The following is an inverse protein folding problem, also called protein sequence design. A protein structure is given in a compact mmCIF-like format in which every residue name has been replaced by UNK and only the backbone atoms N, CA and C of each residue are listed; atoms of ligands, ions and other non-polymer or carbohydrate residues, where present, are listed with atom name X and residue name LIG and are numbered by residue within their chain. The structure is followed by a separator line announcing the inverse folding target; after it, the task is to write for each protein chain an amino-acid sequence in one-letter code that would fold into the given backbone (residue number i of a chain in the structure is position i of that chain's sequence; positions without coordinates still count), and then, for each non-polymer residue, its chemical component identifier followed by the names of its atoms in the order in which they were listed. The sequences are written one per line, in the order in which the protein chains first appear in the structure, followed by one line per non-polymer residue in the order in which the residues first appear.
data_IF_003669127898
#
_entry.id   IF_003669127898
#
_cell.length_a   1.000
_cell.length_b   1.000
_cell.length_c   1.000
_cell.angle_alpha   90.00
_cell.angle_beta   90.00
_cell.angle_gamma   90.00
#
_symmetry.space_group_name_H-M   'P 1'
#
loop_
_entity.id
_entity.type
_entity.pdbx_description
1 polymer ?
#
# COMPACT_ATOMS: atom_id res chain seq x y z
N UNK A 1 -32.57 -49.87 -26.48
CA UNK A 1 -32.05 -48.67 -27.48
C UNK A 1 -30.92 -47.69 -26.36
N UNK A 2 -29.72 -48.47 -26.54
CA UNK A 2 -28.53 -47.46 -27.20
C UNK A 2 -28.38 -46.10 -26.09
N UNK A 3 -27.51 -45.75 -25.86
CA UNK A 3 -25.95 -46.02 -25.55
C UNK A 3 -25.64 -45.47 -24.57
N UNK A 4 -24.98 -45.59 -23.48
CA UNK A 4 -23.74 -45.00 -22.51
C UNK A 4 -22.31 -45.85 -22.78
N UNK A 5 -21.48 -44.86 -22.83
CA UNK A 5 -20.41 -44.69 -22.87
C UNK A 5 -18.95 -43.79 -22.37
N UNK A 6 -18.78 -44.38 -21.52
CA UNK A 6 -17.28 -43.38 -21.48
C UNK A 6 -16.35 -43.57 -21.89
N UNK A 7 -15.39 -42.45 -21.81
CA UNK A 7 -13.75 -42.83 -21.97
C UNK A 7 -13.37 -42.88 -21.04
N UNK A 8 -12.44 -43.88 -20.66
CA UNK A 8 -11.38 -43.99 -19.95
C UNK A 8 -9.97 -43.91 -20.55
N UNK A 9 -9.18 -42.67 -20.60
CA UNK A 9 -7.41 -42.65 -20.78
C UNK A 9 -6.66 -42.70 -19.75
N UNK A 10 -5.86 -43.68 -18.99
CA UNK A 10 -4.64 -43.70 -18.06
C UNK A 10 -3.68 -42.94 -19.12
N UNK A 11 -2.61 -42.81 -18.71
CA UNK A 11 -0.85 -42.40 -19.14
C UNK A 11 -0.69 -43.54 -19.63
N UNK A 12 0.47 -44.56 -20.38
CA UNK A 12 1.30 -45.76 -20.27
C UNK A 12 2.59 -45.26 -20.26
N UNK A 13 3.96 -45.59 -19.73
CA UNK A 13 4.76 -45.89 -20.61
C UNK A 13 6.17 -45.32 -20.83
N UNK A 14 6.88 -44.89 -20.17
CA UNK A 14 8.57 -44.97 -20.85
C UNK A 14 9.19 -44.71 -19.89
N UNK A 15 9.35 -45.53 -18.94
CA UNK A 15 10.75 -45.66 -18.12
C UNK A 15 11.25 -46.84 -18.41
N UNK A 16 13.02 -47.02 -18.44
CA UNK A 16 13.97 -47.91 -18.68
C UNK A 16 14.74 -47.84 -20.32
N UNK A 17 16.17 -46.69 -20.19
CA UNK A 17 17.90 -47.67 -20.01
C UNK A 17 18.10 -47.56 -21.77
N UNK A 18 19.43 -47.36 -21.78
CA UNK A 18 20.79 -47.37 -22.37
C UNK A 18 20.55 -47.62 -24.09
N UNK A 19 21.59 -47.12 -24.42
CA UNK A 19 22.95 -46.82 -24.23
C UNK A 19 24.03 -46.28 -25.24
N UNK A 20 25.15 -45.09 -24.60
CA UNK A 20 26.76 -45.54 -25.53
C UNK A 20 26.72 -44.25 -26.17
N UNK A 21 28.61 -44.53 -26.09
CA UNK A 21 29.47 -43.55 -26.43
C UNK A 21 29.76 -41.99 -25.90
N UNK A 22 31.28 -42.06 -25.59
CA UNK A 22 32.60 -42.52 -25.11
C UNK A 22 32.82 -42.11 -23.78
N UNK A 23 33.47 -42.82 -23.48
CA UNK A 23 34.91 -42.64 -22.48
C UNK A 23 36.40 -43.63 -22.87
N UNK A 24 37.22 -43.00 -23.38
CA UNK A 24 38.32 -43.58 -23.03
C UNK A 24 39.24 -43.30 -22.07
N UNK A 25 39.99 -45.03 -21.37
CA UNK A 25 41.22 -44.69 -21.21
C UNK A 25 42.09 -44.32 -19.93
N UNK A 26 42.11 -44.97 -18.97
CA UNK A 26 43.30 -45.49 -17.95
C UNK A 26 45.00 -45.24 -18.46
N UNK A 27 45.54 -45.06 -17.94
CA UNK A 27 46.52 -45.55 -16.73
C UNK A 27 47.08 -44.64 -15.76
N UNK A 28 47.19 -45.19 -14.44
CA UNK A 28 48.07 -44.74 -13.47
C UNK A 28 49.56 -45.33 -13.33
N UNK A 29 50.19 -44.85 -12.31
CA UNK A 29 51.52 -45.00 -11.84
C UNK A 29 51.13 -44.03 -10.37
N UNK A 30 51.81 -43.91 -9.46
CA UNK A 30 52.67 -45.32 -8.86
C UNK A 30 52.80 -44.88 -7.07
N UNK A 31 52.84 -45.52 -6.44
CA UNK A 31 52.62 -45.16 -5.02
C UNK A 31 54.49 -44.34 -4.52
N UNK A 32 54.86 -43.87 -4.08
CA UNK A 32 56.05 -43.38 -3.39
C UNK A 32 55.99 -42.09 -2.38
N UNK A 33 55.99 -42.94 -0.95
CA UNK A 33 56.12 -42.47 0.42
C UNK A 33 57.84 -42.31 1.18
N UNK A 34 57.75 -40.85 0.63
CA UNK A 34 58.89 -40.51 1.65
C UNK A 34 58.56 -39.34 2.39
N UNK A 35 59.99 -39.32 3.31
CA UNK A 35 59.58 -38.85 4.74
C UNK A 35 60.38 -37.58 5.02
N UNK A 36 59.92 -36.51 5.85
CA UNK A 36 60.18 -35.75 6.94
C UNK A 36 59.96 -33.86 6.44
N UNK A 37 59.94 -33.61 7.46
CA UNK A 37 60.19 -31.87 8.01
C UNK A 37 59.66 -30.66 7.21
N UNK A 38 58.48 -30.13 6.98
CA UNK A 38 58.80 -28.91 7.85
C UNK A 38 57.72 -28.10 8.12
N UNK A 39 57.88 -27.63 9.73
CA UNK A 39 56.94 -26.32 10.39
C UNK A 39 56.95 -25.48 9.92
N UNK A 40 55.49 -24.56 10.10
CA UNK A 40 54.55 -23.45 10.05
C UNK A 40 55.03 -22.66 8.65
N UNK A 41 53.94 -23.00 8.00
CA UNK A 41 53.33 -22.17 6.73
C UNK A 41 51.40 -21.76 6.74
N UNK A 42 51.61 -20.67 7.02
CA UNK A 42 49.61 -20.28 6.63
C UNK A 42 48.71 -20.49 7.10
N UNK A 43 48.35 -20.92 8.40
CA UNK A 43 46.88 -20.77 8.35
C UNK A 43 46.11 -19.28 8.64
N UNK A 44 46.82 -18.36 7.51
CA UNK A 44 46.34 -16.58 8.16
C UNK A 44 45.83 -16.23 6.64
N UNK A 45 44.89 -17.26 5.50
CA UNK A 45 44.73 -16.77 4.71
C UNK A 45 43.31 -16.75 4.61
N UNK A 46 42.73 -17.72 5.43
CA UNK A 46 40.99 -17.87 5.27
C UNK A 46 40.26 -17.09 6.52
N UNK A 47 40.94 -16.25 7.71
CA UNK A 47 40.07 -15.35 8.47
C UNK A 47 40.06 -14.33 7.56
N UNK A 48 40.81 -13.67 7.03
CA UNK A 48 40.48 -12.67 6.52
C UNK A 48 39.19 -12.24 5.17
N UNK A 49 38.88 -13.61 4.81
CA UNK A 49 38.32 -13.54 3.17
C UNK A 49 36.14 -13.20 3.92
N UNK A 50 35.98 -13.89 4.86
CA UNK A 50 34.91 -13.17 5.40
C UNK A 50 34.66 -11.80 5.34
N UNK A 51 35.47 -11.72 6.50
CA UNK A 51 35.42 -9.54 6.94
C UNK A 51 35.61 -9.28 5.75
N UNK A 52 35.79 -9.10 5.21
CA UNK A 52 36.20 -8.40 3.53
C UNK A 52 34.79 -8.34 2.77
N UNK A 53 34.29 -9.83 2.91
CA UNK A 53 32.81 -9.82 1.99
C UNK A 53 31.71 -8.89 2.91
N UNK A 54 31.96 -9.33 4.76
CA UNK A 54 31.17 -8.02 5.25
C UNK A 54 31.40 -6.96 5.39
N UNK A 55 32.47 -6.62 4.92
CA UNK A 55 32.98 -5.01 4.64
C UNK A 55 32.11 -4.33 3.44
N UNK A 56 32.72 -5.29 2.74
CA UNK A 56 32.07 -4.89 1.17
C UNK A 56 30.43 -5.05 1.08
N UNK A 57 30.11 -5.75 1.53
CA UNK A 57 28.35 -6.11 1.75
C UNK A 57 27.76 -4.60 2.98
N UNK A 58 28.76 -4.12 3.67
CA UNK A 58 28.06 -3.25 4.04
C UNK A 58 28.76 -1.78 3.85
N UNK A 59 29.46 -1.42 3.26
CA UNK A 59 30.04 -0.49 2.04
C UNK A 59 28.83 0.06 1.41
N UNK A 60 28.44 -1.83 0.38
CA UNK A 60 27.22 -1.65 -0.40
C UNK A 60 26.07 -1.11 -0.14
N UNK A 61 25.51 -1.75 1.22
CA UNK A 61 24.42 -0.87 1.82
C UNK A 61 24.53 0.70 1.97
N UNK A 62 25.87 0.78 2.60
CA UNK A 62 25.79 2.53 2.88
C UNK A 62 25.35 3.31 1.45
N UNK A 63 26.63 2.47 0.53
CA UNK A 63 26.51 3.46 -0.88
C UNK A 63 24.76 3.30 -1.16
N UNK A 64 24.33 2.40 -1.79
CA UNK A 64 22.48 2.01 -1.36
C UNK A 64 21.65 2.68 -0.97
N UNK A 65 22.48 2.83 0.56
CA UNK A 65 21.85 3.92 1.22
C UNK A 65 21.62 5.40 0.64
N UNK A 66 22.81 5.82 0.59
CA UNK A 66 23.30 7.04 0.27
C UNK A 66 22.39 7.50 -1.33
N UNK A 67 22.11 6.65 -1.66
CA UNK A 67 21.06 7.10 -3.08
C UNK A 67 19.78 7.05 -3.17
N UNK A 68 19.26 6.50 -1.35
CA UNK A 68 17.87 6.75 -1.37
C UNK A 68 17.14 8.13 -1.37
N UNK A 69 16.04 8.38 -2.38
CA UNK A 69 14.98 9.39 -2.45
C UNK A 69 14.86 10.32 -0.81
N UNK A 70 14.71 11.71 -0.93
CA UNK A 70 14.04 12.31 0.06
C UNK A 70 12.71 11.50 0.61
N UNK A 71 13.18 12.03 1.82
CA UNK A 71 12.10 11.69 2.90
C UNK A 71 11.16 13.36 3.64
N UNK A 72 9.87 13.01 3.20
CA UNK A 72 8.83 14.21 3.70
C UNK A 72 8.28 13.42 5.10
N UNK A 73 8.52 14.14 6.03
CA UNK A 73 7.81 13.71 7.43
C UNK A 73 6.51 13.97 7.34
N UNK A 74 5.82 13.84 8.06
CA UNK A 74 4.38 13.65 8.73
C UNK A 74 4.31 15.25 9.14
N UNK A 75 3.22 16.12 9.46
CA UNK A 75 3.31 17.43 10.01
C UNK A 75 3.67 17.13 11.66
N UNK A 76 2.64 15.99 12.29
CA UNK A 76 2.31 15.51 13.23
C UNK A 76 2.55 14.56 13.15
N UNK A 77 3.18 14.05 14.69
CA UNK A 77 3.16 12.76 15.82
C UNK A 77 2.24 12.44 15.99
N UNK A 78 1.49 10.86 16.30
CA UNK A 78 0.32 10.89 17.09
C UNK A 78 1.04 10.08 18.39
N UNK A 79 0.46 10.60 19.27
CA UNK A 79 0.95 9.75 20.90
C UNK A 79 -0.15 9.01 21.29
N UNK A 80 -0.44 7.85 21.93
CA UNK A 80 -1.12 6.57 22.67
C UNK A 80 -0.80 6.65 23.80
N UNK A 81 -0.85 6.22 24.49
CA UNK A 81 -0.17 5.89 26.19
C UNK A 81 1.52 5.24 25.84
N UNK A 82 1.85 6.61 25.66
CA UNK A 82 3.42 6.64 25.66
C UNK A 82 4.20 6.28 24.77
N UNK A 83 2.82 4.92 23.51
CA UNK A 83 3.54 4.73 22.37
C UNK A 83 3.41 6.26 21.32
N UNK A 84 4.79 5.98 20.48
CA UNK A 84 4.73 7.36 19.13
C UNK A 84 4.93 6.77 17.78
N UNK A 85 4.01 7.97 17.11
CA UNK A 85 3.73 7.38 15.65
C UNK A 85 4.28 8.25 15.11
N UNK A 86 5.10 8.51 13.81
CA UNK A 86 5.76 9.10 12.94
C UNK A 86 5.75 8.36 11.66
N UNK A 87 5.11 8.89 10.66
CA UNK A 87 5.51 8.44 9.40
C UNK A 87 6.16 9.11 8.41
N UNK A 88 7.14 8.79 7.26
CA UNK A 88 7.91 9.33 6.38
C UNK A 88 7.19 9.02 5.12
N UNK A 89 7.01 9.79 4.28
CA UNK A 89 6.89 9.30 2.62
C UNK A 89 7.76 9.91 1.33
N UNK A 90 7.98 8.98 0.58
CA UNK A 90 9.26 9.33 -0.46
C UNK A 90 8.40 9.01 -1.65
N UNK A 91 8.55 9.82 -2.79
CA UNK A 91 8.95 9.29 -4.09
C UNK A 91 9.82 8.10 -4.54
N UNK A 92 9.23 7.62 -5.30
CA UNK A 92 9.91 6.18 -5.89
C UNK A 92 9.38 5.69 -7.03
N UNK A 93 10.13 5.21 -7.74
CA UNK A 93 9.96 4.60 -9.62
C UNK A 93 10.17 3.55 -9.76
N UNK A 94 10.95 2.82 -8.81
CA UNK A 94 11.89 1.44 -9.07
C UNK A 94 12.24 1.08 -7.74
N UNK A 95 12.52 -0.56 -7.98
CA UNK A 95 12.75 -1.22 -6.85
C UNK A 95 14.37 -0.69 -5.86
N UNK A 96 14.84 -0.51 -6.82
CA UNK A 96 16.22 0.60 -6.67
C UNK A 96 15.86 1.23 -5.27
N UNK A 97 15.05 2.25 -5.85
CA UNK A 97 14.78 3.57 -4.84
C UNK A 97 14.19 2.50 -3.16
N UNK A 98 13.34 1.62 -3.43
CA UNK A 98 12.81 0.90 -1.88
C UNK A 98 14.10 0.17 -1.71
N UNK A 99 14.67 -0.80 -2.21
CA UNK A 99 15.79 -1.06 -1.66
C UNK A 99 16.63 -0.35 -0.94
N UNK A 100 17.21 1.09 -1.62
CA UNK A 100 17.83 2.16 -1.04
C UNK A 100 17.09 3.03 0.34
N UNK A 101 16.00 2.87 0.40
CA UNK A 101 15.35 3.37 1.19
C UNK A 101 15.25 2.49 2.89
N UNK A 102 15.10 1.01 2.10
CA UNK A 102 15.03 0.20 3.59
C UNK A 102 16.24 0.18 3.90
N UNK A 103 17.81 0.27 3.10
CA UNK A 103 18.74 0.66 3.86
C UNK A 103 19.32 1.53 3.92
N UNK A 104 18.50 2.89 4.02
CA UNK A 104 18.56 3.89 5.13
C UNK A 104 18.11 4.02 6.17
N UNK A 105 16.79 3.36 6.03
CA UNK A 105 15.56 3.10 7.21
C UNK A 105 16.76 2.20 8.16
N UNK A 106 17.34 1.29 7.90
CA UNK A 106 18.52 -0.36 8.76
C UNK A 106 19.86 0.72 9.01
N UNK A 107 20.12 1.90 8.83
CA UNK A 107 21.31 2.39 9.10
C UNK A 107 21.24 3.30 10.44
N UNK A 108 21.86 3.23 11.30
CA UNK A 108 21.67 4.41 12.32
C UNK A 108 22.47 5.87 11.39
N UNK A 109 21.52 6.91 11.97
CA UNK A 109 22.20 8.16 11.28
C UNK A 109 23.70 8.86 11.66
N UNK A 110 24.71 9.13 10.62
CA UNK A 110 25.96 9.59 10.28
C UNK A 110 26.12 10.43 11.75
N UNK A 111 26.57 9.55 12.54
CA UNK A 111 27.44 10.60 14.24
C UNK A 111 27.70 11.63 13.81
N UNK A 112 27.64 12.91 14.60
CA UNK A 112 28.32 13.94 14.24
C UNK A 112 29.22 14.16 15.10
N UNK A 113 30.25 13.31 14.65
CA UNK A 113 31.59 13.34 14.94
C UNK A 113 32.35 14.91 15.00
N UNK A 114 31.95 15.17 16.82
CA UNK A 114 32.59 16.65 17.36
C UNK A 114 31.75 17.53 17.48
N UNK A 115 30.64 17.54 18.06
CA UNK A 115 30.82 18.34 19.58
C UNK A 115 30.96 18.32 20.94
N UNK A 116 31.94 19.46 20.75
CA UNK A 116 32.81 19.28 22.63
C UNK A 116 31.81 19.36 23.31
N UNK A 117 31.71 18.54 24.70
CA UNK A 117 30.83 18.11 25.49
C UNK A 117 30.37 19.42 26.74
N UNK A 118 30.56 20.56 26.30
CA UNK A 118 30.56 21.60 27.85
C UNK A 118 29.57 22.28 26.80
N UNK A 119 28.24 22.38 25.97
CA UNK A 119 27.70 23.39 25.94
C UNK A 119 26.19 23.05 26.50
N UNK A 120 25.72 23.87 27.51
CA UNK A 120 24.52 23.69 28.51
C UNK A 120 23.04 23.25 27.26
N UNK A 121 22.22 22.15 27.53
CA UNK A 121 21.24 22.02 26.49
C UNK A 121 20.18 22.94 26.27
N UNK A 122 20.48 24.03 25.43
CA UNK A 122 19.56 25.01 25.17
C UNK A 122 17.50 23.80 25.26
N UNK A 123 16.88 24.01 25.60
CA UNK A 123 15.69 22.63 25.90
C UNK A 123 14.48 23.46 24.57
N UNK A 124 14.87 25.12 24.18
CA UNK A 124 13.69 25.84 23.58
C UNK A 124 13.99 26.06 22.13
N UNK A 125 15.01 25.53 21.07
CA UNK A 125 14.98 25.35 19.48
C UNK A 125 14.37 24.49 18.90
N UNK A 126 12.97 24.59 18.63
CA UNK A 126 12.66 23.84 17.83
C UNK A 126 13.34 24.06 16.16
N UNK A 127 14.11 23.55 16.28
CA UNK A 127 14.83 23.37 14.58
C UNK A 127 13.77 22.27 13.34
N UNK A 128 13.33 23.35 12.57
CA UNK A 128 12.98 22.74 11.48
C UNK A 128 13.68 21.10 10.84
N UNK A 129 13.36 19.67 10.59
CA UNK A 129 14.06 18.58 10.48
C UNK A 129 15.21 17.91 11.40
N UNK A 130 14.94 17.94 12.72
CA UNK A 130 15.80 16.91 13.38
C UNK A 130 15.21 15.35 12.41
N UNK A 131 16.22 14.91 12.00
CA UNK A 131 16.19 12.98 10.71
C UNK A 131 15.63 12.35 11.74
N UNK A 132 14.81 11.97 11.45
CA UNK A 132 13.79 10.75 12.61
C UNK A 132 14.96 9.72 12.69
N UNK A 133 15.65 9.29 13.69
CA UNK A 133 16.21 7.95 13.92
C UNK A 133 15.64 6.94 13.90
N UNK A 134 15.35 6.16 12.95
CA UNK A 134 14.25 4.99 12.96
C UNK A 134 15.25 3.72 13.53
N UNK A 135 16.35 3.57 13.49
CA UNK A 135 16.86 2.48 14.42
C UNK A 135 16.74 2.33 15.55
N UNK A 136 16.30 3.46 16.13
CA UNK A 136 15.39 3.48 17.70
C UNK A 136 13.75 2.87 17.63
N UNK A 137 13.24 2.84 16.44
CA UNK A 137 11.65 2.52 16.72
C UNK A 137 12.18 1.07 16.99
N UNK A 138 11.03 0.49 17.98
CA UNK A 138 10.65 -0.97 18.05
C UNK A 138 10.16 -1.24 16.83
N UNK A 139 9.41 -0.60 15.66
CA UNK A 139 9.20 -0.86 14.20
C UNK A 139 9.10 -0.50 13.57
N UNK A 140 10.06 -0.15 12.64
CA UNK A 140 9.50 0.36 10.84
C UNK A 140 8.77 -0.33 9.81
N UNK A 141 7.28 -0.15 9.55
CA UNK A 141 6.00 -0.47 8.82
C UNK A 141 6.66 -0.09 7.87
N UNK A 142 6.84 -0.84 6.78
CA UNK A 142 6.78 0.14 5.37
C UNK A 142 5.83 -1.12 4.02
N UNK A 143 5.74 0.24 3.24
CA UNK A 143 4.96 -0.29 1.90
C UNK A 143 4.92 0.91 1.40
N UNK A 144 4.90 -0.07 0.26
CA UNK A 144 5.36 0.76 -1.51
C UNK A 144 4.13 0.25 -2.59
N UNK A 145 4.22 1.75 -3.76
CA UNK A 145 3.72 0.93 -4.98
C UNK A 145 3.95 2.03 -5.61
N UNK A 146 4.78 1.75 -7.24
CA UNK A 146 5.52 2.39 -8.30
C UNK A 146 4.27 1.64 -9.16
N UNK A 147 4.45 2.34 -10.35
CA UNK A 147 4.39 2.16 -11.94
C UNK A 147 5.76 1.55 -12.76
N UNK A 148 5.70 0.29 -12.90
CA UNK A 148 6.58 0.02 -14.01
C UNK A 148 6.81 -0.16 -15.37
N UNK A 149 7.34 0.17 -16.49
CA UNK A 149 7.00 -0.31 -17.81
C UNK A 149 6.97 -1.72 -18.28
N UNK A 150 5.79 -2.44 -19.16
CA UNK A 150 6.29 -3.31 -19.32
C UNK A 150 7.46 -3.48 -20.60
N UNK A 151 7.96 -4.38 -20.47
CA UNK A 151 9.17 -5.16 -21.51
C UNK A 151 8.64 -4.92 -22.72
N UNK A 152 9.11 -4.30 -23.95
CA UNK A 152 9.18 -4.15 -25.44
C UNK A 152 8.16 -3.34 -25.29
N UNK A 153 7.21 -2.69 -24.90
CA UNK A 153 5.98 -1.59 -24.63
C UNK A 153 6.99 -0.05 -24.96
N UNK A 154 6.09 0.67 -25.76
CA UNK A 154 6.72 2.34 -26.18
C UNK A 154 6.55 3.12 -24.90
N UNK A 155 6.00 3.01 -23.85
CA UNK A 155 5.90 3.76 -22.65
C UNK A 155 4.82 4.99 -22.90
N UNK A 156 4.51 5.17 -24.40
CA UNK A 156 3.50 6.19 -24.21
C UNK A 156 2.09 6.01 -24.49
N UNK A 157 1.61 4.53 -24.02
CA UNK A 157 0.24 4.41 -24.06
C UNK A 157 0.15 3.67 -21.90
N UNK A 158 -0.89 4.46 -21.51
CA UNK A 158 -1.08 3.99 -19.94
C UNK A 158 -0.93 2.40 -20.00
N UNK A 159 -1.36 1.38 -20.90
CA UNK A 159 -1.37 0.13 -20.93
C UNK A 159 -0.42 -0.30 -20.75
N UNK A 160 1.08 0.37 -20.88
CA UNK A 160 2.05 0.03 -21.21
C UNK A 160 2.85 0.34 -19.76
N UNK A 161 2.46 0.71 -19.07
CA UNK A 161 2.73 -0.04 -17.48
C UNK A 161 1.71 -1.02 -16.79
N UNK A 162 2.50 -1.46 -15.58
CA UNK A 162 1.87 -2.20 -14.62
C UNK A 162 2.62 -1.74 -12.97
N UNK A 163 1.14 -1.75 -12.03
CA UNK A 163 1.43 -1.28 -11.25
C UNK A 163 3.02 -2.50 -10.02
N UNK A 164 3.59 -2.34 -9.25
CA UNK A 164 4.72 -3.16 -8.59
C UNK A 164 4.75 -2.25 -6.86
N UNK A 165 4.40 -3.31 -6.37
CA UNK A 165 4.08 -2.87 -4.93
C UNK A 165 4.05 -3.74 -4.08
N UNK A 166 4.42 -3.89 -2.70
CA UNK A 166 4.77 -4.61 -1.59
C UNK A 166 4.72 -4.05 -0.05
N UNK A 167 4.50 -4.93 0.91
CA UNK A 167 5.10 -4.42 2.30
C UNK A 167 5.61 -4.77 3.35
N UNK A 168 5.95 -4.79 4.29
CA UNK A 168 6.92 -4.71 5.40
C UNK A 168 6.38 -4.81 7.08
N UNK A 169 5.81 -5.44 7.67
CA UNK A 169 5.10 -5.78 9.32
C UNK A 169 6.76 -5.16 10.12
N UNK A 170 7.48 -5.19 9.51
CA UNK A 170 8.51 -5.02 11.11
C UNK A 170 8.39 -5.79 12.01
N UNK A 171 7.93 -6.75 12.39
CA UNK A 171 7.30 -7.37 13.88
C UNK A 171 5.72 -7.08 14.58
N UNK A 172 5.38 -5.90 13.67
CA UNK A 172 4.00 -4.96 14.12
C UNK A 172 3.38 -6.07 13.18
N UNK A 173 2.89 -6.94 13.78
CA UNK A 173 2.22 -8.34 12.41
C UNK A 173 0.71 -7.33 12.44
N UNK A 174 0.52 -7.52 11.18
CA UNK A 174 -0.61 -7.22 10.16
C UNK A 174 -1.16 -5.76 9.64
N UNK A 175 0.44 -4.84 10.28
CA UNK A 175 0.76 -3.45 10.34
C UNK A 175 1.01 -2.95 8.46
N UNK A 176 1.57 -4.05 7.83
CA UNK A 176 2.07 -3.53 6.94
C UNK A 176 1.24 -3.97 5.79
N UNK A 177 0.33 -4.63 5.81
CA UNK A 177 -0.87 -5.13 4.98
C UNK A 177 -2.18 -4.17 5.10
N UNK A 178 -2.45 -3.70 5.99
CA UNK A 178 -3.27 -2.44 6.20
C UNK A 178 -2.70 -1.19 5.91
N UNK A 179 -1.61 -0.81 6.14
CA UNK A 179 -1.25 0.09 5.69
C UNK A 179 -1.05 0.41 3.85
N UNK A 180 -0.14 -0.82 3.20
CA UNK A 180 -0.84 -1.06 1.97
C UNK A 180 -2.37 -1.14 1.42
N UNK A 181 -2.85 -1.58 1.90
CA UNK A 181 -4.70 -1.16 1.49
C UNK A 181 -4.91 0.25 1.86
N UNK A 182 -4.63 1.16 2.73
CA UNK A 182 -4.81 2.30 2.87
C UNK A 182 -4.26 2.95 1.82
N UNK A 183 -3.07 2.77 1.42
CA UNK A 183 -2.58 3.35 -0.01
C UNK A 183 -3.07 3.15 -0.98
N UNK A 184 -3.42 1.57 -1.38
CA UNK A 184 -4.18 1.22 -2.79
C UNK A 184 -5.83 2.09 -2.85
N UNK A 185 -6.44 2.09 -1.60
CA UNK A 185 -7.63 3.07 -1.08
C UNK A 185 -7.47 4.30 -1.21
N UNK A 186 -6.44 5.26 -1.03
CA UNK A 186 -6.07 6.55 -1.17
C UNK A 186 -5.89 6.66 -2.54
N UNK A 187 -5.27 5.58 -3.72
CA UNK A 187 -4.94 6.05 -5.12
C UNK A 187 -3.48 6.47 -5.09
N UNK A 188 -2.80 6.22 -4.29
CA UNK A 188 -1.22 6.61 -3.87
C UNK A 188 -0.31 5.66 -5.04
N UNK A 189 0.18 6.29 -5.31
CA UNK A 189 1.35 5.31 -6.58
C UNK A 189 2.34 6.48 -6.52
N UNK A 190 3.88 5.89 -7.13
CA UNK A 190 5.09 6.10 -7.45
C UNK A 190 5.54 6.42 -5.70
N UNK A 191 5.01 6.10 -4.87
CA UNK A 191 5.69 6.28 -3.63
C UNK A 191 6.08 5.28 -2.69
N UNK A 192 6.66 5.48 -1.36
CA UNK A 192 7.03 4.74 -0.65
C UNK A 192 7.00 5.45 0.86
N UNK A 193 6.14 4.42 2.06
CA UNK A 193 5.96 5.04 3.45
C UNK A 193 6.45 3.91 4.36
N UNK A 194 6.76 4.81 5.61
CA UNK A 194 7.39 4.14 5.93
C UNK A 194 6.55 4.72 7.33
N UNK A 195 6.41 3.63 8.62
CA UNK A 195 5.71 4.04 9.63
C UNK A 195 6.39 3.50 11.03
N UNK A 196 7.08 4.75 11.15
CA UNK A 196 8.17 4.30 12.67
C UNK A 196 7.16 4.48 14.02
N UNK A 197 7.08 3.18 15.31
CA UNK A 197 6.30 2.76 16.67
C UNK A 197 7.45 3.11 16.64
N UNK A 198 7.51 3.54 17.80
CA UNK A 198 8.03 3.40 19.68
C UNK A 198 6.93 3.20 20.92
N UNK A 199 7.38 1.86 20.79
CA UNK A 199 6.39 1.04 22.06
C UNK A 199 6.58 2.10 23.63
N UNK A 200 5.45 2.52 23.86
CA UNK A 200 5.20 3.02 25.17
C UNK A 200 5.04 2.07 26.70
N UNK A 201 5.03 0.80 26.80
CA UNK A 201 5.29 -0.17 27.65
C UNK A 201 3.64 -0.53 27.55
N UNK A 202 2.73 -0.23 27.23
CA UNK A 202 1.13 -0.66 26.67
C UNK A 202 0.48 -1.37 25.45
N UNK A 203 0.31 -2.47 25.37
CA UNK A 203 -0.33 -2.63 24.23
C UNK A 203 -1.57 -1.88 23.69
N UNK A 204 -1.77 -1.42 22.39
CA UNK A 204 -2.69 -0.67 22.24
C UNK A 204 -4.17 -1.59 21.48
N UNK A 205 -3.75 -2.67 21.43
CA UNK A 205 -4.84 -3.88 20.68
C UNK A 205 -4.75 -3.17 19.32
N UNK A 206 -6.39 -3.10 18.54
CA UNK A 206 -6.54 -3.20 16.92
C UNK A 206 -6.13 -1.83 17.17
N UNK A 207 -6.62 -0.62 17.77
CA UNK A 207 -6.50 1.03 18.03
C UNK A 207 -5.27 1.52 17.09
N UNK A 208 -4.04 0.53 17.29
CA UNK A 208 -3.04 0.87 16.60
C UNK A 208 -2.53 1.09 14.80
N UNK A 209 -3.53 0.00 14.69
CA UNK A 209 -3.79 0.03 13.41
C UNK A 209 -4.39 1.47 12.66
N UNK A 210 -5.46 1.88 13.18
CA UNK A 210 -6.13 3.38 12.78
C UNK A 210 -5.15 4.14 13.12
N UNK A 211 -3.84 3.89 14.29
CA UNK A 211 -2.64 5.66 14.38
C UNK A 211 -2.06 5.45 13.44
N UNK A 212 -1.86 3.90 12.87
CA UNK A 212 -0.70 3.99 11.80
C UNK A 212 -1.02 4.34 10.55
N UNK A 213 -2.32 4.39 9.90
CA UNK A 213 -3.17 4.39 9.11
C UNK A 213 -3.38 6.15 8.65
N UNK A 214 -3.59 6.84 9.81
CA UNK A 214 -3.85 8.28 9.99
C UNK A 214 -2.70 8.79 9.48
N UNK A 215 -1.65 8.18 10.17
CA UNK A 215 -0.04 9.33 10.47
C UNK A 215 0.22 9.03 8.77
N UNK A 216 0.41 7.59 8.23
CA UNK A 216 0.67 7.32 6.96
C UNK A 216 -0.02 8.20 5.87
N UNK A 217 -1.37 8.66 5.86
CA UNK A 217 -2.04 9.33 5.44
C UNK A 217 -1.56 10.81 5.31
N UNK A 218 -1.42 11.52 6.70
CA UNK A 218 -1.05 12.83 6.75
C UNK A 218 0.28 12.62 6.03
N UNK A 219 1.77 11.98 6.29
CA UNK A 219 2.75 11.82 5.26
C UNK A 219 2.10 12.12 3.83
N UNK A 220 1.28 11.24 3.27
CA UNK A 220 0.98 11.34 1.75
C UNK A 220 0.59 12.34 0.94
N UNK A 221 -0.30 12.65 2.18
CA UNK A 221 -0.94 14.32 1.96
C UNK A 221 0.16 15.47 2.13
N UNK A 222 1.36 15.46 3.08
CA UNK A 222 2.33 16.03 2.63
C UNK A 222 3.21 16.37 2.01
N UNK A 223 3.58 14.80 1.54
CA UNK A 223 4.38 14.74 0.00
C UNK A 223 3.65 14.84 -1.30
N UNK A 224 2.30 15.12 -1.08
CA UNK A 224 1.63 15.42 -2.53
C UNK A 224 1.15 14.48 -3.05
N UNK A 225 1.22 13.09 -2.54
CA UNK A 225 1.22 11.76 -3.47
C UNK A 225 -0.49 11.82 -3.56
N UNK A 226 -1.16 12.06 -2.42
CA UNK A 226 -3.05 12.20 -2.24
C UNK A 226 -3.20 13.99 -1.68
N UNK A 227 -4.70 13.91 -2.38
CA UNK A 227 -5.13 15.18 -1.98
C UNK A 227 -6.42 15.07 -0.95
N UNK A 228 -6.03 15.99 -0.02
CA UNK A 228 -6.66 16.51 1.43
C UNK A 228 -8.03 16.40 1.39
N UNK A 229 -8.51 15.86 0.14
CA UNK A 229 -10.35 15.49 -0.29
C UNK A 229 -11.28 14.78 0.97
N UNK A 230 -10.37 14.03 1.82
CA UNK A 230 -11.19 12.98 2.67
C UNK A 230 -10.98 13.68 4.27
N UNK A 231 -10.16 14.60 4.37
CA UNK A 231 -11.08 15.39 6.17
C UNK A 231 -11.68 16.39 6.01
N UNK A 232 -12.67 16.56 4.50
CA UNK A 232 -13.66 17.15 4.29
C UNK A 232 -15.62 16.98 4.23
N UNK A 233 -15.29 15.73 4.44
CA UNK A 233 -16.68 14.85 5.00
C UNK A 233 -16.92 14.96 6.11
N UNK A 234 -16.42 15.17 6.83
CA UNK A 234 -16.66 15.48 8.70
C UNK A 234 -16.96 16.81 9.34
N UNK A 235 -17.21 17.86 8.84
CA UNK A 235 -17.04 18.94 8.87
C UNK A 235 -17.97 19.81 8.25
N UNK A 236 -18.87 20.59 9.22
CA UNK A 236 -20.40 21.84 8.61
C UNK A 236 -20.05 22.60 7.55
N UNK A 237 -20.66 23.11 6.66
CA UNK A 237 -20.46 23.51 5.55
C UNK A 237 -20.34 25.07 5.78
N UNK A 238 -20.50 25.41 6.88
CA UNK A 238 -20.32 26.99 7.25
C UNK A 238 -18.81 27.22 7.77
N UNK A 239 -18.40 26.25 8.17
CA UNK A 239 -16.50 26.19 8.56
C UNK A 239 -15.84 26.17 7.70
N UNK A 240 -16.21 25.35 6.54
CA UNK A 240 -15.75 24.91 4.90
C UNK A 240 -15.40 26.36 4.69
N UNK A 241 -16.65 27.03 4.16
CA UNK A 241 -16.24 28.49 3.27
C UNK A 241 -15.31 29.13 3.95
N UNK A 242 -15.04 29.64 5.46
CA UNK A 242 -14.28 30.61 5.73
C UNK A 242 -12.97 30.80 5.69
N UNK A 243 -13.22 28.97 6.06
CA UNK A 243 -11.12 28.60 5.85
C UNK A 243 -10.79 28.28 4.02
N UNK A 244 -11.53 27.67 3.16
CA UNK A 244 -11.41 28.34 1.85
C UNK A 244 -11.11 29.82 1.79
N UNK A 245 -11.50 30.58 1.91
CA UNK A 245 -11.47 31.63 1.80
C UNK A 245 -10.16 32.51 2.63
N UNK A 246 -9.63 31.79 3.76
CA UNK A 246 -8.56 32.46 4.57
C UNK A 246 -7.69 31.83 3.81
N UNK A 247 -7.27 30.50 3.18
CA UNK A 247 -6.50 29.04 2.33
C UNK A 247 -6.44 29.96 1.24
N UNK A 248 -7.12 30.51 0.77
CA UNK A 248 -7.08 31.35 -0.61
C UNK A 248 -6.10 32.23 -0.38
N UNK A 249 -6.03 33.41 0.45
CA UNK A 249 -5.47 34.62 0.77
C UNK A 249 -4.11 34.85 1.30
N UNK A 250 -3.99 33.60 1.84
CA UNK A 250 -2.37 32.91 2.11
C UNK A 250 -1.50 32.28 1.51
N UNK A 251 -1.66 31.82 0.21
CA UNK A 251 -1.10 31.43 -0.50
C UNK A 251 -0.71 32.00 -2.31
N UNK A 252 -0.69 33.14 -1.76
CA UNK A 252 -0.42 34.08 -3.47
C UNK A 252 0.86 33.98 -3.79
N UNK A 253 1.59 32.60 -3.98
CA UNK A 253 2.44 32.59 -4.89
C UNK A 253 2.26 31.21 -5.59
N UNK A 254 1.95 31.16 -6.61
CA UNK A 254 1.47 29.82 -7.47
C UNK A 254 2.74 29.31 -7.62
N UNK A 255 3.29 28.22 -6.92
CA UNK A 255 4.33 27.53 -7.61
C UNK A 255 4.36 27.66 -9.36
N UNK A 256 5.10 28.36 -10.18
CA UNK A 256 5.52 28.36 -11.54
C UNK A 256 6.29 26.77 -12.14
N UNK A 257 4.48 26.40 -12.60
CA UNK A 257 4.39 24.67 -12.74
C UNK A 257 5.07 24.35 -14.22
N UNK A 258 5.89 25.35 -15.18
CA UNK A 258 5.70 25.33 -16.32
C UNK A 258 6.99 24.50 -16.78
N UNK A 259 6.81 23.38 -16.31
CA UNK A 259 8.05 22.05 -16.77
C UNK A 259 7.53 20.88 -17.03
N UNK A 260 8.50 20.35 -17.86
CA UNK A 260 7.63 19.09 -18.77
C UNK A 260 7.53 18.19 -17.79
N UNK A 261 8.37 18.14 -16.77
CA UNK A 261 7.74 16.58 -15.50
C UNK A 261 6.62 16.71 -14.80
N UNK A 262 5.70 17.94 -15.46
CA UNK A 262 4.55 17.99 -14.37
C UNK A 262 3.68 17.28 -15.43
N UNK A 263 4.02 17.88 -16.37
CA UNK A 263 2.87 16.84 -17.66
C UNK A 263 2.41 15.17 -17.85
N UNK A 264 4.20 14.75 -17.71
CA UNK A 264 4.14 13.38 -17.64
C UNK A 264 2.99 13.01 -15.95
N UNK A 265 3.64 13.63 -14.96
CA UNK A 265 2.83 13.26 -13.93
C UNK A 265 1.41 13.67 -13.52
N UNK A 266 1.09 14.83 -14.36
CA UNK A 266 -0.59 14.97 -14.58
C UNK A 266 -1.47 13.80 -15.31
N UNK A 267 -0.94 13.32 -16.59
CA UNK A 267 -1.07 12.60 -17.08
C UNK A 267 -0.99 10.84 -16.26
N UNK A 268 -0.20 10.57 -15.43
CA UNK A 268 -0.41 9.63 -14.60
C UNK A 268 -0.90 9.36 -13.76
N UNK A 269 -0.96 10.52 -13.14
CA UNK A 269 -2.14 11.19 -12.14
C UNK A 269 -3.75 10.69 -12.61
N UNK A 270 -3.96 10.99 -13.59
CA UNK A 270 -5.08 10.94 -14.15
C UNK A 270 -5.58 9.73 -14.30
N UNK A 271 -4.34 8.51 -14.71
CA UNK A 271 -5.14 7.30 -15.14
C UNK A 271 -5.08 6.76 -13.92
N UNK A 272 -4.17 7.17 -12.95
CA UNK A 272 -4.68 6.58 -11.54
C UNK A 272 -5.55 6.44 -10.62
N UNK A 273 -6.14 7.49 -10.97
CA UNK A 273 -7.56 8.13 -10.77
C UNK A 273 -8.18 7.64 -11.56
N UNK A 274 -8.29 7.39 -12.62
CA UNK A 274 -9.78 6.57 -13.30
C UNK A 274 -9.50 5.45 -13.25
N UNK A 275 -8.34 4.62 -12.75
CA UNK A 275 -8.48 3.03 -12.52
C UNK A 275 -9.07 2.70 -11.12
N UNK A 276 -8.84 3.73 -9.79
CA UNK A 276 -9.94 3.73 -8.68
C UNK A 276 -11.00 4.06 -8.89
N UNK A 277 -11.49 5.14 -9.75
CA UNK A 277 -13.30 5.52 -9.78
C UNK A 277 -13.51 4.16 -11.02
N UNK A 278 -13.29 3.25 -11.28
CA UNK A 278 -13.57 1.93 -12.03
C UNK A 278 -13.11 0.82 -10.65
N UNK A 279 -12.39 0.72 -10.22
CA UNK A 279 -12.15 0.04 -8.96
C UNK A 279 -13.51 -0.12 -7.78
N UNK A 280 -13.45 1.31 -7.39
CA UNK A 280 -14.78 1.25 -6.38
C UNK A 280 -16.12 1.43 -7.07
N UNK A 281 -16.33 1.67 -8.89
CA UNK A 281 -17.18 1.25 -9.34
C UNK A 281 -18.00 -0.30 -9.73
N UNK A 282 -16.84 -1.26 -9.61
CA UNK A 282 -16.74 -2.72 -8.98
C UNK A 282 -17.46 -2.52 -7.53
N UNK A 283 -16.64 -2.34 -6.88
CA UNK A 283 -16.98 -2.81 -5.19
C UNK A 283 -18.11 -2.25 -5.37
N UNK A 284 -18.83 -1.13 -5.59
CA UNK A 284 -20.29 -0.38 -5.45
C UNK A 284 -20.73 -1.70 -6.04
N UNK A 285 -20.77 -1.62 -7.33
CA UNK A 285 -21.38 -3.08 -8.40
C UNK A 285 -21.87 -4.02 -7.22
N UNK A 286 -20.19 -4.90 -6.52
CA UNK A 286 -20.97 -6.27 -5.94
C UNK A 286 -21.22 -6.04 -4.73
N UNK A 287 -21.27 -4.72 -3.65
CA UNK A 287 -21.83 -4.54 -2.32
C UNK A 287 -23.36 -4.23 -2.57
N UNK A 288 -23.39 -3.44 -3.82
CA UNK A 288 -24.88 -3.49 -4.57
C UNK A 288 -25.66 -4.68 -4.20
N UNK A 289 -24.83 -6.09 -5.03
CA UNK A 289 -25.71 -7.56 -5.49
C UNK A 289 -26.03 -7.89 -3.35
N UNK A 290 -24.70 -8.04 -3.10
CA UNK A 290 -24.83 -8.12 -1.48
C UNK A 290 -26.54 -6.96 -0.79
N UNK A 291 -26.28 -6.33 -0.80
CA UNK A 291 -27.75 -5.29 -0.30
C UNK A 291 -28.86 -6.20 -1.30
N UNK A 292 -29.15 -6.31 -2.09
CA UNK A 292 -30.21 -6.87 -2.62
C UNK A 292 -30.79 -8.23 -1.93
N UNK A 293 -29.74 -9.62 -1.92
CA UNK A 293 -29.76 -10.40 -1.28
C UNK A 293 -29.92 -10.69 0.08
N UNK A 294 -29.24 -10.01 0.96
CA UNK A 294 -29.71 -9.22 2.13
C UNK A 294 -31.15 -8.70 2.01
N UNK A 295 -31.75 -7.60 1.32
CA UNK A 295 -32.79 -7.42 1.66
C UNK A 295 -34.21 -8.62 1.28
N UNK A 296 -33.33 -9.53 -0.10
CA UNK A 296 -34.43 -10.67 0.09
C UNK A 296 -34.40 -11.60 1.12
N UNK A 297 -33.66 -11.59 1.95
CA UNK A 297 -33.32 -12.62 3.31
C UNK A 297 -34.40 -12.10 4.18
N UNK A 298 -34.12 -10.70 4.23
CA UNK A 298 -35.09 -9.85 5.21
C UNK A 298 -36.75 -10.27 4.93
N UNK A 299 -36.69 -10.06 3.88
CA UNK A 299 -38.45 -10.18 3.01
C UNK A 299 -38.95 -12.00 3.31
N UNK A 300 -38.18 -12.60 3.29
CA UNK A 300 -38.27 -14.30 3.66
C UNK A 300 -38.50 -14.50 5.43
N UNK A 301 -37.66 -14.21 6.01
CA UNK A 301 -37.74 -13.74 7.43
C UNK A 301 -38.63 -13.32 8.14
N UNK A 302 -38.69 -12.16 7.43
CA UNK A 302 -39.94 -11.18 8.28
C UNK A 302 -41.36 -11.89 7.94
N UNK A 303 -41.86 -12.49 6.46
CA UNK A 303 -43.02 -12.89 6.53
C UNK A 303 -43.07 -14.57 7.54
N UNK A 304 -42.11 -15.05 7.77
CA UNK A 304 -42.29 -15.99 8.55
C UNK A 304 -42.63 -15.92 9.82
N UNK A 305 -41.87 -14.20 10.40
CA UNK A 305 -42.54 -14.21 11.72
C UNK A 305 -43.39 -13.44 12.27
N UNK A 306 -43.96 -12.62 10.97
CA UNK A 306 -45.31 -11.77 10.77
C UNK A 306 -45.02 -10.65 11.36
N UNK A 307 -43.40 -10.11 11.84
CA UNK A 307 -43.38 -9.08 12.58
C UNK A 307 -43.12 -7.69 10.95
N UNK A 308 -43.61 -6.64 11.12
CA UNK A 308 -43.72 -5.47 10.38
C UNK A 308 -42.17 -5.42 10.31
N UNK A 309 -42.31 -4.88 8.47
CA UNK A 309 -40.93 -4.41 8.15
C UNK A 309 -40.11 -3.22 9.01
N UNK A 310 -39.24 -3.05 9.57
CA UNK A 310 -38.21 -1.79 9.59
C UNK A 310 -37.86 -0.79 8.33
N UNK A 311 -38.57 0.41 8.46
CA UNK A 311 -39.24 1.66 7.80
C UNK A 311 -37.75 1.45 6.62
N UNK A 312 -38.53 1.27 5.21
CA UNK A 312 -37.92 0.85 4.28
C UNK A 312 -37.06 2.24 4.06
N UNK A 313 -35.49 2.42 4.24
CA UNK A 313 -34.57 3.21 3.48
C UNK A 313 -35.01 2.75 2.20
N UNK A 314 -35.18 4.06 1.64
CA UNK A 314 -34.65 4.15 0.56
C UNK A 314 -33.75 4.83 -0.17
N UNK A 315 -32.78 4.30 -0.72
CA UNK A 315 -31.77 4.49 -1.10
C UNK A 315 -32.11 5.15 -2.95
N UNK A 316 -32.21 6.69 -3.32
CA UNK A 316 -32.00 6.88 -4.53
C UNK A 316 -30.70 6.41 -5.43
N UNK A 317 -31.42 5.73 -6.21
CA UNK A 317 -30.41 5.03 -7.05
C UNK A 317 -29.96 5.90 -8.18
N UNK A 318 -28.51 6.08 -8.56
CA UNK A 318 -27.95 6.44 -9.74
C UNK A 318 -27.37 4.99 -10.43
N UNK A 319 -27.85 5.14 -11.58
CA UNK A 319 -27.39 4.55 -12.90
C UNK A 319 -25.54 4.18 -12.90
N UNK A 320 -25.19 2.54 -13.76
CA UNK A 320 -23.98 2.78 -13.91
C UNK A 320 -23.57 3.68 -15.11
N UNK A 321 -24.84 3.85 -15.79
CA UNK A 321 -24.04 4.57 -16.88
C UNK A 321 -23.87 6.07 -16.48
N UNK A 322 -24.26 6.40 -15.79
CA UNK A 322 -24.20 8.23 -15.03
C UNK A 322 -22.33 8.08 -14.13
N UNK A 323 -22.00 7.14 -14.21
CA UNK A 323 -20.30 7.04 -14.03
C UNK A 323 -19.85 6.52 -14.65
N UNK A 324 -20.17 5.80 -15.94
CA UNK A 324 -19.58 5.83 -16.94
C UNK A 324 -19.01 7.25 -18.15
N UNK A 325 -17.78 7.31 -18.10
CA UNK A 325 -16.66 8.01 -18.41
C UNK A 325 -16.39 7.51 -19.31
N UNK A 326 -16.69 7.86 -20.91
CA UNK A 326 -16.64 6.98 -22.20
C UNK A 326 -14.75 7.09 -22.49
N UNK A 327 -14.49 5.57 -22.89
CA UNK A 327 -13.62 5.56 -23.09
C UNK A 327 -13.02 6.52 -24.16
N UNK A 328 -13.54 7.17 -24.84
CA UNK A 328 -13.45 8.32 -25.95
C UNK A 328 -13.12 9.68 -25.04
N UNK A 329 -13.49 9.98 -23.68
CA UNK A 329 -13.09 11.31 -23.68
C UNK A 329 -11.52 10.82 -23.14
N UNK A 330 -11.17 9.84 -22.78
CA UNK A 330 -9.57 9.68 -22.69
C UNK A 330 -8.65 9.81 -23.39
N UNK A 331 -9.19 9.68 -25.12
CA UNK A 331 -8.30 9.68 -26.02
C UNK A 331 -8.11 10.93 -26.42
N UNK A 332 -8.68 12.02 -25.84
CA UNK A 332 -8.43 13.10 -26.32
C UNK A 332 -7.46 14.25 -25.61
N UNK A 333 -7.38 13.74 -24.64
CA UNK A 333 -6.76 14.28 -23.23
C UNK A 333 -5.63 14.56 -23.89
N UNK A 334 -4.91 13.59 -24.77
CA UNK A 334 -3.47 13.77 -25.39
C UNK A 334 -3.13 15.23 -26.17
N UNK A 335 -4.00 15.76 -26.09
CA UNK A 335 -3.80 17.19 -27.02
C UNK A 335 -4.24 18.60 -26.34
N UNK A 336 -4.32 18.21 -24.86
CA UNK A 336 -5.38 19.00 -24.07
C UNK A 336 -4.14 20.15 -23.65
N UNK A 337 -3.89 21.31 -23.12
CA UNK A 337 -2.87 22.00 -22.53
C UNK A 337 -3.07 21.96 -20.59
N UNK A 338 -1.60 22.23 -20.73
CA UNK A 338 -1.80 21.93 -19.52
C UNK A 338 -3.21 22.62 -18.67
N UNK A 339 -3.55 23.44 -18.54
CA UNK A 339 -4.64 24.07 -17.62
C UNK A 339 -5.89 23.25 -18.26
N UNK A 340 -5.44 22.42 -18.90
CA UNK A 340 -7.15 21.46 -19.55
C UNK A 340 -6.57 19.93 -18.31
N UNK A 341 -5.59 19.64 -18.64
CA UNK A 341 -5.43 19.00 -17.83
C UNK A 341 -5.58 18.53 -16.42
N UNK A 342 -4.91 19.96 -16.10
CA UNK A 342 -5.37 20.16 -14.52
C UNK A 342 -6.61 20.18 -13.96
N UNK A 343 -7.48 20.77 -14.39
CA UNK A 343 -8.82 21.15 -14.45
C UNK A 343 -9.62 19.45 -14.05
N UNK A 344 -9.13 18.17 -15.57
CA UNK A 344 -9.74 17.21 -15.71
C UNK A 344 -9.38 16.64 -14.34
N UNK A 345 -7.39 17.04 -13.95
CA UNK A 345 -7.52 15.99 -12.42
C UNK A 345 -8.19 16.54 -11.52
N UNK A 346 -8.73 17.61 -11.18
CA UNK A 346 -9.47 18.19 -10.04
C UNK A 346 -11.05 17.28 -10.32
N UNK A 347 -11.37 17.66 -11.41
CA UNK A 347 -12.56 16.68 -11.84
C UNK A 347 -12.91 14.81 -11.38
N UNK A 348 -11.59 14.45 -11.77
CA UNK A 348 -11.35 12.97 -11.67
C UNK A 348 -11.44 13.03 -9.80
N UNK A 349 -10.67 13.68 -9.23
CA UNK A 349 -10.92 13.55 -7.82
C UNK A 349 -11.43 13.95 -7.25
N UNK A 350 -12.92 14.53 -7.82
CA UNK A 350 -14.20 14.64 -7.21
C UNK A 350 -14.69 13.95 -7.81
N UNK A 351 -14.91 13.04 -8.59
CA UNK A 351 -15.60 11.83 -9.35
C UNK A 351 -15.04 10.97 -7.97
N UNK A 352 -13.75 10.53 -7.86
CA UNK A 352 -13.23 9.50 -6.71
C UNK A 352 -13.64 9.64 -5.24
N UNK A 353 -13.96 11.27 -4.76
CA UNK A 353 -14.66 11.34 -3.57
C UNK A 353 -15.74 11.23 -3.65
N UNK A 354 -16.92 11.05 -4.59
CA UNK A 354 -17.98 10.84 -4.60
C UNK A 354 -18.28 9.16 -4.42
N UNK A 355 -17.39 8.37 -5.27
CA UNK A 355 -17.69 6.82 -5.35
C UNK A 355 -17.12 6.38 -3.66
N UNK A 356 -16.09 6.73 -3.35
CA UNK A 356 -15.91 6.72 -1.44
C UNK A 356 -17.06 7.00 -1.17
N UNK A 357 -17.60 7.60 -0.94
CA UNK A 357 -19.08 8.10 -0.08
C UNK A 357 -19.81 7.61 -0.56
N UNK A 358 -20.01 7.03 -1.72
CA UNK A 358 -21.29 6.07 -2.16
C UNK A 358 -21.06 4.71 -1.58
N UNK A 359 -19.36 4.24 -1.73
CA UNK A 359 -19.46 2.67 -1.48
C UNK A 359 -19.33 2.74 0.64
N UNK A 360 -19.17 3.33 1.01
CA UNK A 360 -18.91 3.77 2.34
C UNK A 360 -20.89 3.88 3.03
N UNK A 361 -21.70 4.54 2.76
CA UNK A 361 -22.61 4.52 2.85
C UNK A 361 -23.77 3.34 2.76
N UNK A 362 -23.43 2.95 1.43
CA UNK A 362 -23.51 1.35 1.15
C UNK A 362 -23.25 -0.17 1.91
N UNK A 363 -22.06 -0.11 2.79
CA UNK A 363 -21.32 -0.05 3.69
C UNK A 363 -22.32 -0.06 4.72
N UNK A 364 -22.51 0.88 5.24
CA UNK A 364 -23.22 1.46 6.61
C UNK A 364 -25.01 0.83 6.23
N UNK A 365 -25.43 0.81 5.07
CA UNK A 365 -26.57 0.56 4.93
C UNK A 365 -26.51 -1.19 4.95
N UNK A 366 -25.21 -1.99 4.56
CA UNK A 366 -25.80 -3.15 4.58
C UNK A 366 -25.36 -3.66 5.93
N UNK A 367 -24.73 -3.09 6.85
CA UNK A 367 -24.30 -3.57 8.01
C UNK A 367 -25.36 -3.59 8.87
N UNK A 368 -27.07 -2.47 8.74
CA UNK A 368 -27.77 -2.33 9.28
C UNK A 368 -28.72 -3.44 8.81
N UNK A 369 -28.55 -3.85 7.66
CA UNK A 369 -29.58 -5.04 7.58
C UNK A 369 -28.53 -6.19 7.99
N UNK A 370 -28.11 -6.17 8.09
CA UNK A 370 -26.66 -7.71 8.45
C UNK A 370 -27.55 -8.14 10.46
N UNK A 371 -27.78 -7.15 10.90
CA UNK A 371 -28.12 -6.75 12.54
C UNK A 371 -29.55 -7.21 12.10
N UNK A 372 -30.25 -6.80 11.10
CA UNK A 372 -31.65 -7.27 11.49
C UNK A 372 -32.17 -8.48 10.69
N UNK A 373 -31.45 -9.17 10.04
CA UNK A 373 -31.70 -10.79 9.39
C UNK A 373 -30.75 -11.30 10.72
N UNK A 374 -30.22 -10.80 11.62
CA UNK A 374 -29.69 -11.61 13.28
C UNK A 374 -30.95 -11.57 14.09
N UNK A 375 -31.42 -10.43 14.15
CA UNK A 375 -32.59 -10.10 14.85
C UNK A 375 -33.75 -10.95 14.76
N UNK A 376 -34.15 -11.10 13.30
CA UNK A 376 -35.22 -11.85 12.69
C UNK A 376 -34.86 -13.13 12.68
N UNK A 377 -33.69 -13.49 12.17
CA UNK A 377 -32.99 -15.00 12.40
C UNK A 377 -33.45 -15.54 13.80
N UNK A 378 -32.76 -15.20 15.18
CA UNK A 378 -32.83 -15.22 16.11
C UNK A 378 -34.77 -15.17 16.76
N UNK A 379 -35.40 -14.72 16.21
CA UNK A 379 -37.09 -14.32 16.41
C UNK A 379 -37.96 -16.21 15.99
N UNK A 380 -37.31 -15.83 14.93
CA UNK A 380 -37.83 -17.37 13.92
C UNK A 380 -36.92 -18.75 14.93
N UNK A 381 -35.94 -18.51 15.43
CA UNK A 381 -35.63 -19.97 16.30
C UNK A 381 -36.40 -19.66 17.72
N UNK A 382 -36.75 -19.03 18.37
CA UNK A 382 -37.20 -18.98 19.45
C UNK A 382 -38.76 -19.36 19.61
N UNK A 383 -39.65 -18.98 17.85
CA UNK A 383 -40.80 -19.31 17.47
C UNK A 383 -40.65 -21.05 17.84
N UNK A 384 -39.78 -21.46 16.62
CA UNK A 384 -39.54 -23.00 17.02
C UNK A 384 -39.70 -23.71 17.96
N UNK A 385 -38.67 -23.41 18.91
CA UNK A 385 -38.37 -23.74 20.07
C UNK A 385 -39.66 -24.07 21.53
N UNK A 386 -40.37 -23.35 20.89
CA UNK A 386 -41.65 -22.58 21.82
C UNK A 386 -42.97 -23.59 20.60
N UNK A 387 -42.53 -24.12 20.23
CA UNK A 387 -43.41 -25.05 19.40
C UNK A 387 -43.82 -26.48 19.39
N UNK A 388 -41.86 -26.93 20.15
CA UNK A 388 -41.86 -28.11 20.51
C UNK A 388 -41.92 -28.62 21.77
N UNK A 389 -42.46 -27.23 22.53
CA UNK A 389 -43.10 -27.97 24.08
C UNK A 389 -44.31 -27.80 23.90
#
# INVERSE_FOLDING_TARGET
MKRRLTPTTQPSEAELAVSKRQREGLPGSELGNDRSADNSVSNSYNNNAFAHLMQSNTARQKSLAASAPALTAAPAKIVDRLSVFVAHAAHVTSQRDVAALKAFIALPPPTATGTNKNTPFNKHASAPNKQTNFTTATHNITAWRFLVKRTGCSGNNPDDYRVQDGYEDDGETGAGRKLWTAMCELGACDCFVVVSRWYGGTNLGPVRFDHISNVAISALEAAGFINNNNQKLTQPEAQQSLQLQENRQQTAVAPNWKSNLDFERVTRLLKARTASIQGFAKSIALTRVQYMQNSHTIDILSSSTKKARSSSINFEYLPPSDISMTQEKLSHVCNLGQDASELLLDERNGQLAEAKLKLAQLKELISKQEMEIQELSYAVASKSAKKTE
#
